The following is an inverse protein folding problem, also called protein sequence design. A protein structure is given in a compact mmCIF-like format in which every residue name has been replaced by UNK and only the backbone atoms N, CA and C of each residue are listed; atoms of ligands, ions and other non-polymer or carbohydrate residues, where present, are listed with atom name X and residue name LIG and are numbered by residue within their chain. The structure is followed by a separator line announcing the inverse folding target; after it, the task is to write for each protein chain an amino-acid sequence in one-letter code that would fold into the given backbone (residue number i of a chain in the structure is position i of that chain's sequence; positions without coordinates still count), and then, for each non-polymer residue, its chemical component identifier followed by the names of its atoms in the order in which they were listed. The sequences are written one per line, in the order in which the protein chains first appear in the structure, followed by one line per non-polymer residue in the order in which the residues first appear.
data_IF_545826556793
#
_entry.id   IF_545826556793
#
_cell.length_a   1.000
_cell.length_b   1.000
_cell.length_c   1.000
_cell.angle_alpha   90.00
_cell.angle_beta   90.00
_cell.angle_gamma   90.00
#
_symmetry.space_group_name_H-M   'P 1'
#
loop_
_entity.id
_entity.type
_entity.pdbx_description
1 polymer ?
#
# COMPACT_ATOMS: atom_id res chain seq x y z
N UNK A 1 -14.71 -77.58 49.14
CA UNK A 1 -13.67 -76.85 48.63
C UNK A 1 -13.44 -77.02 47.25
N UNK A 2 -12.91 -76.05 46.86
CA UNK A 2 -12.24 -75.62 45.48
C UNK A 2 -13.25 -75.39 44.40
N UNK A 3 -13.22 -74.06 44.11
CA UNK A 3 -13.33 -73.05 42.50
C UNK A 3 -12.96 -73.48 41.62
N UNK A 4 -13.74 -73.21 40.29
CA UNK A 4 -12.97 -73.18 38.78
C UNK A 4 -12.28 -71.85 38.55
N UNK A 5 -11.25 -71.93 37.75
CA UNK A 5 -10.75 -70.89 37.97
C UNK A 5 -10.78 -69.80 36.16
N UNK A 6 -11.42 -68.70 36.33
CA UNK A 6 -11.99 -67.54 35.70
C UNK A 6 -11.73 -67.37 34.63
N UNK A 7 -11.61 -67.82 33.12
CA UNK A 7 -11.35 -66.93 31.90
C UNK A 7 -11.08 -65.74 32.07
N UNK A 8 -9.96 -65.09 32.35
CA UNK A 8 -9.31 -63.74 31.96
C UNK A 8 -9.23 -63.51 30.51
N UNK A 9 -9.40 -62.07 30.23
CA UNK A 9 -9.77 -62.05 28.89
C UNK A 9 -8.15 -60.96 28.88
N UNK A 10 -7.86 -61.76 27.42
CA UNK A 10 -6.63 -61.14 26.61
C UNK A 10 -7.03 -59.91 25.65
N UNK A 11 -6.97 -58.94 26.00
CA UNK A 11 -7.17 -57.49 25.55
C UNK A 11 -5.86 -57.54 24.26
N UNK A 12 -6.54 -57.05 23.10
CA UNK A 12 -5.70 -57.64 21.78
C UNK A 12 -4.27 -56.45 21.98
N UNK A 13 -3.83 -56.60 22.32
CA UNK A 13 -2.49 -54.88 22.74
C UNK A 13 -1.92 -55.05 21.29
N UNK A 14 -2.37 -53.56 20.73
CA UNK A 14 -1.76 -53.17 19.69
C UNK A 14 -0.69 -53.12 19.25
N UNK A 15 0.24 -53.51 18.14
CA UNK A 15 1.24 -53.92 17.80
C UNK A 15 2.65 -52.84 18.25
N UNK A 16 3.14 -52.75 19.43
CA UNK A 16 4.41 -52.06 19.91
C UNK A 16 4.92 -51.01 18.51
N UNK A 17 4.86 -50.06 17.66
CA UNK A 17 5.64 -49.30 16.43
C UNK A 17 7.10 -49.88 16.63
N UNK A 18 7.41 -49.93 16.34
CA UNK A 18 9.18 -50.86 16.10
C UNK A 18 9.62 -49.58 16.41
N UNK A 19 10.77 -50.25 17.35
CA UNK A 19 11.70 -48.91 17.50
C UNK A 19 12.50 -48.05 16.61
N UNK A 20 12.33 -48.80 15.44
CA UNK A 20 13.41 -47.86 14.34
C UNK A 20 12.26 -46.83 13.71
N UNK A 21 10.87 -47.07 13.64
CA UNK A 21 9.87 -46.38 13.08
C UNK A 21 9.48 -45.17 14.30
N UNK A 22 9.90 -45.12 15.61
CA UNK A 22 9.38 -44.01 16.33
C UNK A 22 10.85 -43.35 16.25
N UNK A 23 12.29 -43.92 16.32
CA UNK A 23 13.29 -42.76 15.98
C UNK A 23 13.36 -42.28 14.66
N UNK A 24 12.55 -42.36 13.51
CA UNK A 24 12.58 -42.25 12.88
C UNK A 24 11.56 -40.83 12.39
N UNK A 25 10.50 -41.31 13.42
CA UNK A 25 9.16 -40.21 13.32
C UNK A 25 10.13 -39.18 14.57
N UNK A 26 10.34 -39.25 15.23
CA UNK A 26 10.77 -38.53 15.74
C UNK A 26 11.93 -37.39 15.05
N UNK A 27 13.16 -37.74 14.72
CA UNK A 27 14.02 -37.36 13.96
C UNK A 27 13.17 -36.39 12.72
N UNK A 28 11.68 -36.92 12.30
CA UNK A 28 10.99 -35.88 10.81
C UNK A 28 10.42 -34.90 11.95
N UNK A 29 9.77 -35.25 13.26
CA UNK A 29 9.52 -34.19 14.03
C UNK A 29 10.35 -33.00 14.57
N UNK A 30 11.20 -33.30 14.61
CA UNK A 30 12.41 -32.36 14.97
C UNK A 30 12.90 -31.58 13.42
N UNK A 31 13.27 -32.21 12.03
CA UNK A 31 13.43 -31.44 10.75
C UNK A 31 11.85 -30.27 10.91
N UNK A 32 10.57 -30.91 11.64
CA UNK A 32 9.76 -30.04 11.03
C UNK A 32 9.57 -29.14 12.00
N UNK A 33 10.22 -29.17 12.77
CA UNK A 33 10.19 -28.08 14.56
C UNK A 33 10.86 -27.02 13.73
N UNK A 34 11.99 -27.47 13.47
CA UNK A 34 13.30 -27.07 12.70
C UNK A 34 13.09 -26.29 11.41
N UNK A 35 12.67 -26.65 10.59
CA UNK A 35 11.41 -26.29 9.49
C UNK A 35 10.66 -25.22 9.92
N UNK A 36 9.82 -24.97 10.58
CA UNK A 36 8.37 -24.20 11.21
C UNK A 36 9.11 -22.89 12.04
N UNK A 37 10.12 -23.05 12.76
CA UNK A 37 11.55 -22.25 13.69
C UNK A 37 12.33 -21.65 12.93
N UNK A 38 12.51 -22.16 11.29
CA UNK A 38 13.36 -21.48 10.52
C UNK A 38 12.41 -20.83 9.61
N UNK A 39 12.73 -19.44 10.10
CA UNK A 39 11.63 -18.30 8.97
C UNK A 39 11.99 -18.59 8.18
N UNK A 40 10.65 -18.52 6.95
CA UNK A 40 10.64 -19.42 5.96
C UNK A 40 11.55 -18.52 4.71
N UNK A 41 12.10 -19.46 4.28
CA UNK A 41 13.46 -18.49 3.43
C UNK A 41 12.84 -17.80 2.09
N UNK A 42 13.17 -17.44 1.16
CA UNK A 42 12.24 -16.34 0.58
C UNK A 42 12.29 -17.09 -1.16
N UNK A 43 11.05 -17.52 -1.12
CA UNK A 43 10.30 -17.31 -2.50
C UNK A 43 9.74 -15.74 -2.76
N UNK A 44 10.31 -14.95 -1.61
CA UNK A 44 9.82 -13.43 -1.13
C UNK A 44 9.81 -12.38 -2.30
N UNK A 45 10.72 -12.62 -3.21
CA UNK A 45 11.03 -11.16 -4.05
C UNK A 45 9.71 -10.88 -4.80
N UNK A 46 8.60 -12.04 -5.50
CA UNK A 46 7.77 -11.77 -6.00
C UNK A 46 6.56 -11.25 -4.75
N UNK A 47 6.68 -11.79 -3.94
CA UNK A 47 5.52 -11.49 -2.86
C UNK A 47 5.89 -9.75 -2.45
N UNK A 48 6.57 -9.81 -2.08
CA UNK A 48 7.60 -7.40 -1.85
C UNK A 48 7.14 -6.60 -2.81
N UNK A 49 6.88 -7.12 -4.04
CA UNK A 49 6.97 -6.28 -5.02
C UNK A 49 5.52 -6.11 -4.87
N UNK A 50 4.64 -7.17 -4.70
CA UNK A 50 3.04 -6.92 -5.03
C UNK A 50 2.81 -6.66 -3.46
N UNK A 51 3.32 -6.24 -2.35
CA UNK A 51 3.29 -6.00 -1.42
C UNK A 51 3.47 -4.48 -1.94
N UNK A 52 4.46 -4.15 -2.19
CA UNK A 52 5.09 -2.58 -2.59
C UNK A 52 3.81 -2.30 -3.98
N UNK A 53 3.58 -2.58 -4.42
CA UNK A 53 2.22 -2.16 -5.84
C UNK A 53 0.62 -2.41 -5.00
N UNK A 54 0.82 -3.01 -3.56
CA UNK A 54 -0.72 -2.64 -3.04
C UNK A 54 -0.50 -1.79 -2.35
N UNK A 55 0.70 -1.42 -1.43
CA UNK A 55 0.75 -0.24 -0.71
C UNK A 55 0.67 1.23 -1.54
N UNK A 56 1.51 1.34 -2.82
CA UNK A 56 1.45 2.10 -3.58
C UNK A 56 -0.15 2.53 -3.79
N UNK A 57 -1.23 1.45 -4.61
CA UNK A 57 -2.30 1.47 -4.62
C UNK A 57 -3.04 2.19 -3.77
N UNK A 58 -3.01 1.49 -2.67
CA UNK A 58 -3.89 1.99 -1.24
C UNK A 58 -3.67 3.67 -1.06
N UNK A 59 -2.32 3.76 -0.85
CA UNK A 59 -1.47 5.04 -0.82
C UNK A 59 -1.94 6.04 -0.96
N UNK A 60 -2.22 5.77 -2.61
CA UNK A 60 -2.55 6.84 -3.91
C UNK A 60 -3.60 7.13 -4.08
N UNK A 61 -4.83 5.69 -3.85
CA UNK A 61 -5.94 6.18 -4.04
C UNK A 61 -6.72 7.05 -2.12
N UNK A 62 -6.27 6.56 -1.44
CA UNK A 62 -6.38 7.74 0.01
C UNK A 62 -6.18 8.98 0.14
N UNK A 63 -5.33 9.22 -0.76
CA UNK A 63 -4.26 10.59 -0.75
C UNK A 63 -5.89 11.53 -1.59
N UNK A 64 -6.27 10.42 -2.94
CA UNK A 64 -7.32 11.68 -4.01
C UNK A 64 -8.57 11.38 -3.02
N UNK A 65 -8.72 10.49 -2.38
CA UNK A 65 -10.04 10.71 -1.42
C UNK A 65 -9.73 11.74 -0.42
N UNK A 66 -9.01 11.82 0.25
CA UNK A 66 -8.80 12.79 1.07
C UNK A 66 -9.24 14.36 0.48
N UNK A 67 -8.39 14.81 -0.72
CA UNK A 67 -8.77 15.63 -0.91
C UNK A 67 -10.12 15.88 -1.68
N UNK A 68 -10.80 14.75 -2.17
CA UNK A 68 -12.17 14.64 -2.83
C UNK A 68 -13.19 14.80 -1.21
N UNK A 69 -12.83 14.52 -0.19
CA UNK A 69 -13.58 14.13 1.19
C UNK A 69 -13.63 16.17 1.71
N UNK A 70 -12.45 16.69 1.64
CA UNK A 70 -12.31 18.13 2.05
C UNK A 70 -12.63 19.38 0.93
N UNK A 71 -13.11 18.59 -0.29
CA UNK A 71 -13.67 19.50 -1.29
C UNK A 71 -15.11 19.47 -1.30
N UNK A 72 -15.62 17.95 -1.31
CA UNK A 72 -16.70 17.57 -0.62
C UNK A 72 -17.51 18.45 0.54
N UNK A 73 -16.73 19.04 1.83
CA UNK A 73 -16.83 19.46 2.90
C UNK A 73 -17.07 20.57 2.74
N UNK A 74 -16.27 21.30 1.73
CA UNK A 74 -15.98 22.85 1.34
C UNK A 74 -17.39 22.88 0.73
N UNK A 75 -17.77 22.16 0.08
CA UNK A 75 -18.77 22.25 -1.12
C UNK A 75 -20.52 21.75 -0.70
N UNK A 76 -20.65 21.32 0.60
CA UNK A 76 -21.59 21.20 2.01
C UNK A 76 -21.62 22.31 2.42
N UNK A 77 -20.84 22.85 3.18
CA UNK A 77 -20.99 24.30 3.89
C UNK A 77 -21.21 25.38 2.68
N UNK A 78 -20.61 25.58 1.91
CA UNK A 78 -21.24 26.59 1.35
C UNK A 78 -22.73 26.36 0.42
N UNK A 79 -23.21 25.11 0.31
CA UNK A 79 -24.31 24.48 0.11
C UNK A 79 -24.64 24.74 -1.18
N UNK A 80 -23.40 24.70 -2.03
CA UNK A 80 -23.41 24.59 -3.56
C UNK A 80 -22.26 24.10 -4.10
N UNK A 81 -22.17 23.29 -5.23
CA UNK A 81 -20.98 22.55 -5.71
C UNK A 81 -19.72 23.90 -6.29
N UNK A 82 -19.27 24.44 -5.43
CA UNK A 82 -18.21 25.62 -5.64
C UNK A 82 -16.91 24.81 -6.63
N UNK A 83 -16.76 24.20 -5.82
CA UNK A 83 -15.15 22.98 -6.39
C UNK A 83 -16.15 21.91 -7.03
N UNK A 84 -15.13 21.59 -8.43
CA UNK A 84 -15.50 20.79 -9.40
C UNK A 84 -14.07 19.52 -9.08
N UNK A 85 -14.50 18.67 -9.03
CA UNK A 85 -13.36 17.47 -8.74
C UNK A 85 -13.59 16.98 -10.00
N UNK A 86 -12.39 16.41 -10.84
CA UNK A 86 -12.45 15.19 -12.04
C UNK A 86 -11.30 14.87 -11.80
N UNK A 87 -11.45 13.26 -11.96
CA UNK A 87 -10.82 11.99 -11.32
C UNK A 87 -10.08 11.02 -12.46
N UNK A 88 -9.20 11.21 -12.79
CA UNK A 88 -8.85 9.73 -13.65
C UNK A 88 -7.71 8.86 -13.35
N UNK A 89 -8.14 7.27 -13.13
CA UNK A 89 -7.05 6.84 -11.99
C UNK A 89 -5.94 6.08 -13.12
N UNK A 90 -6.79 5.38 -14.74
CA UNK A 90 -5.44 4.61 -15.69
C UNK A 90 -4.81 3.17 -15.12
N UNK A 91 -5.88 2.53 -13.87
CA UNK A 91 -5.70 1.72 -13.22
C UNK A 91 -4.96 0.71 -14.68
N UNK A 92 -3.77 -0.26 -13.65
CA UNK A 92 -2.89 -0.96 -14.55
C UNK A 92 -3.01 -2.46 -13.61
N UNK A 93 -3.47 -3.54 -14.06
CA UNK A 93 -3.56 -4.85 -13.40
C UNK A 93 -2.17 -5.16 -13.41
N UNK A 94 -1.57 -5.64 -12.29
CA UNK A 94 -0.29 -6.08 -11.42
C UNK A 94 -0.16 -7.34 -11.05
N UNK A 95 -0.63 -8.28 -11.47
CA UNK A 95 -0.44 -9.55 -10.72
C UNK A 95 -1.93 -10.02 -9.76
N UNK A 96 -2.92 -9.17 -9.75
CA UNK A 96 -4.16 -9.01 -9.39
C UNK A 96 -4.49 -7.37 -8.65
N UNK A 97 -3.11 -6.68 -8.84
CA UNK A 97 -3.28 -5.55 -7.68
C UNK A 97 -3.79 -4.41 -8.97
N UNK A 98 -4.93 -3.78 -9.05
CA UNK A 98 -5.17 -2.64 -9.44
C UNK A 98 -4.43 -1.46 -9.40
N UNK A 99 -3.35 -0.99 -9.44
CA UNK A 99 -2.47 -0.13 -9.67
C UNK A 99 -2.66 1.21 -9.96
N UNK A 100 -3.07 2.24 -9.64
CA UNK A 100 -3.73 4.20 -10.28
C UNK A 100 -2.15 4.20 -11.19
N UNK A 101 -1.69 4.18 -12.12
CA UNK A 101 -0.79 4.28 -13.08
C UNK A 101 -0.87 5.77 -14.32
N UNK A 102 -0.37 6.56 -13.68
CA UNK A 102 -0.35 7.72 -13.99
C UNK A 102 -2.01 8.83 -13.79
N UNK A 103 -2.49 8.19 -12.54
CA UNK A 103 -3.24 8.63 -12.38
C UNK A 103 -2.91 10.24 -11.73
N UNK A 104 -4.76 11.28 -11.64
CA UNK A 104 -4.48 12.31 -12.21
C UNK A 104 -5.68 12.68 -11.23
N UNK A 105 -5.99 13.61 -10.64
CA UNK A 105 -7.03 14.45 -9.58
C UNK A 105 -6.55 15.54 -9.72
N UNK A 106 -7.78 16.46 -10.45
CA UNK A 106 -8.13 17.83 -10.96
C UNK A 106 -9.25 18.66 -9.92
N UNK A 107 -9.20 19.69 -8.87
CA UNK A 107 -9.60 20.11 -8.49
C UNK A 107 -10.27 21.90 -9.38
N UNK A 108 -11.05 22.24 -9.63
CA UNK A 108 -11.41 23.63 -10.00
C UNK A 108 -12.07 24.54 -9.19
N UNK A 109 -11.58 25.62 -9.14
CA UNK A 109 -12.58 26.72 -8.38
C UNK A 109 -12.89 28.09 -9.49
N UNK A 110 -13.95 28.54 -10.13
CA UNK A 110 -13.85 29.82 -11.33
C UNK A 110 -12.48 29.29 -12.28
N UNK A 111 -11.65 30.18 -12.29
CA UNK A 111 -10.49 30.18 -13.24
C UNK A 111 -9.46 29.04 -12.69
N UNK A 112 -9.48 29.06 -11.25
CA UNK A 112 -8.53 28.71 -10.97
C UNK A 112 -8.53 27.40 -10.63
N UNK A 113 -6.81 26.24 -11.20
CA UNK A 113 -6.78 24.51 -11.12
C UNK A 113 -6.04 24.53 -9.88
N UNK A 114 -6.00 23.37 -9.35
CA UNK A 114 -4.98 22.44 -8.61
C UNK A 114 -4.99 20.99 -9.31
N UNK A 115 -4.14 20.20 -9.67
CA UNK A 115 -3.75 19.08 -9.90
C UNK A 115 -2.47 18.43 -9.10
N UNK A 116 -2.90 17.29 -8.82
CA UNK A 116 -2.01 15.67 -8.52
C UNK A 116 -1.86 14.84 -9.28
N UNK A 117 -1.01 15.10 -10.10
CA UNK A 117 -0.35 14.03 -11.48
C UNK A 117 0.34 12.63 -10.63
N UNK A 118 -0.14 11.75 -10.13
CA UNK A 118 0.86 10.58 -10.03
C UNK A 118 1.64 9.76 -11.09
N UNK A 119 2.80 9.75 -11.06
CA UNK A 119 4.03 9.89 -12.01
C UNK A 119 3.80 8.25 -12.36
N UNK A 120 3.78 7.83 -13.91
CA UNK A 120 3.91 6.66 -14.37
C UNK A 120 4.57 5.48 -13.66
N UNK A 121 4.60 4.18 -13.47
CA UNK A 121 5.83 3.13 -13.25
C UNK A 121 6.91 3.16 -13.88
N UNK A 122 7.90 3.24 -13.34
CA UNK A 122 9.30 3.33 -14.46
C UNK A 122 9.09 1.61 -14.62
N UNK A 123 9.87 1.51 -16.28
CA UNK A 123 9.67 0.15 -16.86
C UNK A 123 11.25 -0.30 -16.39
N UNK A 124 11.69 -1.29 -16.51
CA UNK A 124 12.77 -1.50 -16.09
C UNK A 124 13.24 -3.10 -16.66
N UNK A 125 13.93 -3.43 -17.91
CA UNK A 125 14.01 -4.68 -18.58
C UNK A 125 12.41 -5.17 -19.33
N UNK A 126 11.36 -4.06 -20.00
CA UNK A 126 10.34 -4.65 -19.82
C UNK A 126 9.13 -4.77 -18.48
N UNK A 127 9.95 -4.83 -17.40
CA UNK A 127 9.12 -4.86 -16.17
C UNK A 127 8.74 -3.47 -15.55
N UNK A 128 7.04 -3.14 -14.93
CA UNK A 128 7.21 -1.82 -13.85
C UNK A 128 7.82 -2.16 -12.57
N UNK A 129 8.22 -1.34 -12.48
CA UNK A 129 8.96 -1.45 -10.80
C UNK A 129 8.87 -0.59 -10.21
N UNK A 130 8.46 -0.09 -8.91
CA UNK A 130 8.62 1.14 -7.77
C UNK A 130 10.16 0.97 -7.42
N UNK A 131 10.80 2.08 -7.98
CA UNK A 131 12.12 2.22 -7.91
C UNK A 131 12.43 3.58 -6.95
N UNK A 132 12.87 3.42 -5.69
CA UNK A 132 13.18 4.60 -4.84
C UNK A 132 11.91 4.54 -4.18
N UNK A 133 11.11 5.25 -4.63
CA UNK A 133 9.85 5.76 -3.80
C UNK A 133 8.48 4.60 -4.15
N UNK A 134 7.81 4.52 -3.38
CA UNK A 134 6.71 3.36 -4.30
C UNK A 134 5.17 4.20 -5.20
N UNK A 135 5.68 5.65 -5.02
CA UNK A 135 4.78 6.44 -6.15
C UNK A 135 6.01 7.75 -6.06
N UNK A 136 5.74 8.56 -6.88
CA UNK A 136 6.11 10.11 -6.92
C UNK A 136 5.04 10.77 -7.61
N UNK A 137 4.60 12.20 -7.11
CA UNK A 137 3.40 12.82 -7.87
C UNK A 137 4.02 14.40 -7.98
N UNK A 138 3.18 15.07 -8.97
CA UNK A 138 3.64 16.40 -8.33
C UNK A 138 2.24 17.23 -8.92
N UNK A 139 2.09 18.28 -7.97
CA UNK A 139 1.20 19.16 -7.30
C UNK A 139 1.24 20.23 -7.92
N UNK A 140 0.20 20.73 -9.02
CA UNK A 140 -0.26 21.72 -9.59
C UNK A 140 -0.60 23.22 -9.61
N UNK A 141 -0.24 24.20 -9.11
CA UNK A 141 -0.76 25.15 -9.08
C UNK A 141 -1.23 26.28 -10.32
N UNK A 142 -2.45 26.07 -10.96
CA UNK A 142 -2.63 27.19 -12.06
C UNK A 142 -3.50 28.18 -11.73
N UNK A 143 -2.87 29.49 -11.86
CA UNK A 143 -3.78 30.57 -11.92
C UNK A 143 -3.58 31.24 -13.30
N UNK A 144 -5.05 30.98 -14.06
CA UNK A 144 -4.83 32.31 -15.08
C UNK A 144 -4.34 34.10 -15.24
N UNK A 145 -5.11 34.25 -14.11
CA UNK A 145 -4.41 35.41 -13.83
C UNK A 145 -3.26 35.79 -13.48
N UNK A 146 -2.36 35.00 -13.37
CA UNK A 146 -0.92 35.07 -13.33
C UNK A 146 -0.26 33.72 -13.64
N UNK A 147 -0.51 34.20 -15.17
CA UNK A 147 0.47 32.57 -16.11
C UNK A 147 1.85 32.59 -15.97
N UNK A 148 2.76 33.57 -15.17
CA UNK A 148 4.00 33.44 -14.76
C UNK A 148 4.33 32.67 -13.55
N UNK A 149 2.79 32.88 -12.59
CA UNK A 149 2.89 32.51 -11.02
C UNK A 149 2.69 31.32 -11.20
N UNK A 150 2.35 29.98 -12.11
CA UNK A 150 2.28 28.90 -11.91
C UNK A 150 3.43 28.07 -10.92
N UNK A 151 2.95 27.37 -10.06
CA UNK A 151 4.04 26.94 -8.73
C UNK A 151 3.83 25.47 -9.11
N UNK A 152 4.54 24.56 -9.04
CA UNK A 152 4.62 23.38 -8.86
C UNK A 152 5.61 22.71 -7.85
N UNK A 153 5.18 21.36 -6.82
CA UNK A 153 6.34 20.86 -6.53
C UNK A 153 5.84 19.27 -6.44
N UNK A 154 7.11 18.51 -6.38
CA UNK A 154 6.93 17.20 -5.95
C UNK A 154 6.48 16.68 -4.96
N UNK A 155 6.27 15.25 -4.74
CA UNK A 155 5.98 14.70 -3.78
C UNK A 155 6.60 13.14 -4.06
N UNK A 156 6.86 12.18 -3.10
CA UNK A 156 7.54 11.20 -3.09
C UNK A 156 6.88 10.37 -1.90
N UNK A 157 6.06 9.35 -2.09
CA UNK A 157 5.49 8.22 -1.35
C UNK A 157 6.47 7.64 -0.95
N UNK A 158 7.08 7.24 0.56
CA UNK A 158 7.56 6.47 1.32
C UNK A 158 6.98 5.47 1.78
N UNK A 159 7.67 4.17 1.72
CA UNK A 159 7.35 2.68 2.46
C UNK A 159 6.34 2.97 3.51
N UNK A 160 6.33 3.84 4.62
CA UNK A 160 5.77 3.72 5.77
C UNK A 160 4.37 4.83 5.02
N UNK A 161 4.26 5.04 4.22
CA UNK A 161 2.85 5.68 3.48
C UNK A 161 2.56 7.07 3.78
N UNK A 162 4.06 7.52 4.13
CA UNK A 162 4.16 9.12 3.85
C UNK A 162 4.38 9.95 2.94
N UNK A 163 3.29 10.77 2.10
CA UNK A 163 3.66 11.75 1.30
C UNK A 163 4.69 12.72 1.81
N UNK A 164 5.99 13.09 0.64
CA UNK A 164 6.87 13.64 1.72
C UNK A 164 7.17 14.81 0.10
N UNK A 165 7.66 16.27 0.11
CA UNK A 165 7.78 17.11 -0.79
C UNK A 165 9.09 16.79 -0.94
N UNK A 166 9.59 16.91 -2.24
CA UNK A 166 11.24 16.70 -2.91
C UNK A 166 11.85 17.96 -2.41
N UNK A 167 12.13 17.87 -1.38
CA UNK A 167 13.46 19.02 -0.86
C UNK A 167 14.71 19.23 -1.56
N UNK A 168 15.38 20.11 -1.82
CA UNK A 168 16.24 20.55 -2.60
C UNK A 168 17.42 19.99 -1.72
N UNK A 169 18.40 19.21 -2.47
CA UNK A 169 19.35 19.45 -1.54
C UNK A 169 20.15 19.81 -0.53
N UNK A 170 19.87 19.43 0.22
CA UNK A 170 21.03 20.49 1.99
C UNK A 170 20.06 20.81 2.68
N UNK A 171 18.13 20.84 2.10
CA UNK A 171 17.50 22.24 3.29
C UNK A 171 16.61 20.61 4.03
N UNK A 172 16.09 21.37 5.18
CA UNK A 172 16.03 20.48 6.15
C UNK A 172 14.02 20.20 5.93
N UNK A 173 14.26 18.92 5.46
CA UNK A 173 12.82 18.33 4.36
C UNK A 173 11.56 18.56 5.38
N UNK A 174 10.67 19.55 4.26
CA UNK A 174 9.88 19.88 4.91
C UNK A 174 8.35 18.87 5.24
N UNK A 175 7.75 19.13 6.40
CA UNK A 175 7.02 18.03 7.02
C UNK A 175 6.07 17.02 5.78
N UNK A 176 5.61 16.08 6.57
CA UNK A 176 5.07 15.27 5.51
C UNK A 176 3.93 16.20 4.54
N UNK A 177 3.62 15.89 3.42
CA UNK A 177 1.78 16.29 2.72
C UNK A 177 1.23 15.66 3.43
N UNK A 178 0.22 16.16 4.06
CA UNK A 178 -0.69 15.95 5.09
C UNK A 178 -2.15 16.53 4.60
N UNK A 179 -3.08 16.41 5.56
CA UNK A 179 -4.00 17.30 6.03
C UNK A 179 -4.02 18.75 6.19
N UNK A 180 -2.85 19.38 6.85
CA UNK A 180 -2.78 20.60 6.12
C UNK A 180 -2.52 21.20 5.44
N UNK A 181 -1.47 20.13 4.82
CA UNK A 181 -0.89 20.85 3.21
C UNK A 181 -2.17 21.12 2.00
N UNK A 182 -3.15 19.89 2.53
CA UNK A 182 -4.16 19.77 1.88
C UNK A 182 -5.23 20.72 2.06
N UNK A 183 -5.35 21.36 2.91
CA UNK A 183 -6.04 22.70 3.48
C UNK A 183 -5.40 23.70 3.05
N UNK A 184 -3.86 24.30 3.03
CA UNK A 184 -3.49 25.45 2.36
C UNK A 184 -3.62 25.10 1.16
N UNK A 185 -3.55 24.13 0.14
CA UNK A 185 -4.02 23.83 -1.17
C UNK A 185 -5.39 24.27 -1.76
N UNK A 186 -6.20 24.38 -0.91
CA UNK A 186 -7.70 24.50 -0.93
C UNK A 186 -8.02 26.13 -0.76
N UNK A 187 -7.20 26.61 0.08
CA UNK A 187 -7.29 27.70 0.52
C UNK A 187 -6.48 28.73 -0.49
N UNK A 188 -5.58 28.16 -1.20
CA UNK A 188 -4.92 28.88 -2.38
C UNK A 188 -6.01 29.21 -3.45
N UNK A 189 -6.73 27.43 -3.54
CA UNK A 189 -7.49 27.65 -4.58
C UNK A 189 -8.96 28.26 -4.88
N UNK A 190 -9.57 29.16 -3.45
CA UNK A 190 -10.55 29.63 -3.56
C UNK A 190 -9.93 30.85 -2.91
N UNK A 191 -8.51 31.43 -2.99
CA UNK A 191 -8.82 32.82 -2.78
C UNK A 191 -8.21 32.97 -1.33
#
# INVERSE_FOLDING_TARGET
MNEAPRSERARAAEPARSPALREWTKEMAERALDRAHASPAPGRRGNREKERFALRAQHVKALFRSLENLTGAVNKEAGAPLLVVERTLNPKNLGGIEVPDGARLVLKFLERRLEVVVSPLVNLGGRPVPVGALATASVIQYDPADPAGADWYDLMLREDGSWMRKGAEGETPPPPFGEKEIRSLLEWLVG
#
